data_IF_171221042424
#
_entry.id   IF_171221042424
#
_cell.length_a   1.000
_cell.length_b   1.000
_cell.length_c   1.000
_cell.angle_alpha   90.00
_cell.angle_beta   90.00
_cell.angle_gamma   90.00
#
_symmetry.space_group_name_H-M   'P 1'
#
loop_
_entity.id
_entity.type
_entity.pdbx_description
1 polymer ?
#
# COMPACT_ATOMS: atom_id res chain seq x y z
N UNK A 1 -24.04 -34.96 84.96
CA UNK A 1 -22.70 -35.20 84.81
C UNK A 1 -22.75 -35.00 83.03
N UNK A 2 -22.20 -34.26 82.27
CA UNK A 2 -22.05 -33.98 81.45
C UNK A 2 -20.64 -34.44 80.35
N UNK A 3 -20.68 -35.01 79.49
CA UNK A 3 -18.85 -35.62 79.46
C UNK A 3 -18.94 -34.76 77.59
N UNK A 4 -18.46 -34.12 77.14
CA UNK A 4 -17.67 -33.21 76.33
C UNK A 4 -16.55 -34.40 75.53
N UNK A 5 -16.79 -34.27 74.47
CA UNK A 5 -16.08 -35.39 73.35
C UNK A 5 -15.69 -34.38 72.03
N UNK A 6 -13.96 -34.02 72.68
CA UNK A 6 -13.40 -33.32 72.16
C UNK A 6 -13.78 -33.91 70.52
N UNK A 7 -13.84 -33.19 69.49
CA UNK A 7 -13.31 -33.53 68.10
C UNK A 7 -11.84 -33.09 67.45
N UNK A 8 -11.20 -34.30 67.22
CA UNK A 8 -10.01 -33.73 66.89
C UNK A 8 -9.95 -33.42 65.18
N UNK A 9 -9.96 -32.57 64.75
CA UNK A 9 -9.78 -32.12 62.96
C UNK A 9 -8.63 -32.70 62.42
N UNK A 10 -8.89 -32.92 61.95
CA UNK A 10 -7.30 -33.91 60.78
C UNK A 10 -6.31 -32.81 60.76
N UNK A 11 -5.04 -32.64 60.64
CA UNK A 11 -3.89 -31.79 59.76
C UNK A 11 -3.94 -31.96 58.63
N UNK A 12 -5.12 -32.30 57.83
CA UNK A 12 -4.71 -32.74 56.26
C UNK A 12 -5.26 -31.45 55.37
N UNK A 13 -5.67 -30.55 55.71
CA UNK A 13 -5.83 -29.28 54.99
C UNK A 13 -4.98 -28.49 54.33
N UNK A 14 -3.79 -28.64 55.18
CA UNK A 14 -2.38 -27.28 55.34
C UNK A 14 -1.74 -28.34 53.43
N UNK A 15 -1.81 -29.31 53.11
CA UNK A 15 -0.73 -29.92 52.83
C UNK A 15 -1.35 -29.65 50.82
N UNK A 16 -2.81 -30.39 50.84
CA UNK A 16 -3.14 -29.44 49.72
C UNK A 16 -2.54 -28.01 49.05
N UNK A 17 -2.63 -27.07 49.60
CA UNK A 17 -2.25 -25.84 49.24
C UNK A 17 -0.98 -25.81 48.68
N UNK A 18 0.08 -26.21 49.17
CA UNK A 18 1.51 -25.82 49.02
C UNK A 18 1.67 -26.78 47.49
N UNK A 19 1.22 -27.87 47.18
CA UNK A 19 1.23 -28.45 46.01
C UNK A 19 0.47 -28.25 45.13
N UNK A 20 -0.68 -27.22 45.12
CA UNK A 20 -1.49 -26.58 44.17
C UNK A 20 -0.61 -25.24 43.74
N UNK A 21 -0.07 -24.82 44.64
CA UNK A 21 0.66 -23.47 44.27
C UNK A 21 1.86 -23.65 43.51
N UNK A 22 2.47 -24.80 43.70
CA UNK A 22 4.11 -25.19 42.87
C UNK A 22 3.54 -25.49 41.44
N UNK A 23 2.41 -26.29 41.59
CA UNK A 23 2.32 -26.51 39.96
C UNK A 23 1.51 -25.81 39.43
N UNK A 24 0.72 -24.99 39.91
CA UNK A 24 0.37 -23.85 39.30
C UNK A 24 1.20 -22.57 38.54
N UNK A 25 2.57 -22.74 39.64
CA UNK A 25 3.92 -21.51 38.96
C UNK A 25 4.47 -22.62 38.06
N UNK A 26 4.64 -24.01 38.05
CA UNK A 26 5.40 -24.68 36.83
C UNK A 26 4.23 -24.44 35.38
N UNK A 27 2.97 -24.54 35.29
CA UNK A 27 2.39 -23.98 34.64
C UNK A 27 2.45 -23.06 33.78
N UNK A 28 2.38 -21.96 35.07
CA UNK A 28 2.81 -20.60 33.98
C UNK A 28 4.42 -20.40 33.82
N UNK A 29 5.05 -20.68 34.04
CA UNK A 29 6.19 -21.17 33.66
C UNK A 29 6.98 -21.42 32.74
N UNK A 30 5.95 -22.45 32.20
CA UNK A 30 5.85 -23.60 30.96
C UNK A 30 5.60 -22.72 29.98
N UNK A 31 4.03 -22.39 30.09
CA UNK A 31 3.53 -20.93 29.50
C UNK A 31 4.14 -20.04 28.93
N UNK A 32 4.89 -19.61 29.57
CA UNK A 32 5.44 -18.14 29.85
C UNK A 32 6.82 -18.53 28.57
N UNK A 33 7.68 -19.37 28.88
CA UNK A 33 8.97 -19.88 28.27
C UNK A 33 8.39 -20.50 26.98
N UNK A 34 7.29 -21.07 27.10
CA UNK A 34 6.61 -21.80 25.55
C UNK A 34 6.11 -19.89 25.29
N UNK A 35 5.78 -19.07 25.34
CA UNK A 35 5.95 -17.78 25.04
C UNK A 35 6.56 -17.18 24.23
N UNK A 36 7.67 -17.02 25.67
CA UNK A 36 8.83 -16.34 24.89
C UNK A 36 9.96 -17.34 23.76
N UNK A 37 10.05 -18.34 23.58
CA UNK A 37 10.07 -19.08 22.76
C UNK A 37 9.92 -18.94 21.36
N UNK A 38 8.33 -18.95 21.53
CA UNK A 38 7.36 -18.38 20.45
C UNK A 38 7.45 -16.95 19.07
N UNK A 39 8.07 -16.20 20.54
CA UNK A 39 8.69 -14.52 20.18
C UNK A 39 9.77 -14.77 19.68
N UNK A 40 11.27 -15.57 20.13
CA UNK A 40 12.16 -15.55 19.46
C UNK A 40 12.10 -16.28 18.40
N UNK A 41 11.42 -17.30 17.61
CA UNK A 41 11.56 -18.15 16.79
C UNK A 41 10.53 -16.88 15.60
N UNK A 42 10.09 -15.89 15.77
CA UNK A 42 8.94 -14.66 14.95
C UNK A 42 10.70 -13.92 14.55
N UNK A 43 11.71 -13.66 15.86
CA UNK A 43 12.12 -12.57 15.81
C UNK A 43 13.50 -13.35 14.69
N UNK A 44 13.39 -14.66 14.53
CA UNK A 44 14.83 -15.67 13.99
C UNK A 44 14.33 -15.37 12.68
N UNK A 45 13.03 -15.31 11.98
CA UNK A 45 12.49 -15.08 10.99
C UNK A 45 12.56 -13.81 10.26
N UNK A 46 12.34 -12.66 10.84
CA UNK A 46 12.33 -11.76 10.37
C UNK A 46 14.14 -10.55 10.66
N UNK A 47 15.30 -11.63 11.05
CA UNK A 47 16.72 -10.54 11.36
C UNK A 47 17.40 -11.31 10.19
N UNK A 48 17.44 -10.43 9.23
CA UNK A 48 18.51 -9.92 8.24
C UNK A 48 18.05 -10.34 6.52
N UNK A 49 17.77 -8.86 6.49
CA UNK A 49 18.44 -8.72 5.24
C UNK A 49 18.87 -6.86 5.73
N UNK A 50 19.61 -6.93 6.89
CA UNK A 50 20.47 -5.82 6.35
C UNK A 50 22.26 -5.66 5.78
N UNK A 51 21.35 -5.25 4.40
CA UNK A 51 22.82 -5.12 3.32
C UNK A 51 21.60 -4.99 2.33
N UNK A 52 21.64 -3.89 1.26
CA UNK A 52 20.52 -4.07 0.46
C UNK A 52 21.80 -4.24 -1.05
N UNK A 53 21.94 -5.52 -0.80
CA UNK A 53 22.22 -6.13 -2.24
C UNK A 53 21.02 -6.93 -2.67
N UNK A 54 20.22 -6.77 -3.33
CA UNK A 54 19.29 -7.91 -3.79
C UNK A 54 20.17 -8.40 -4.80
N UNK A 55 20.18 -9.48 -4.67
CA UNK A 55 21.09 -10.83 -5.85
C UNK A 55 20.61 -10.52 -7.09
N UNK A 56 21.10 -10.11 -8.30
CA UNK A 56 20.76 -9.98 -9.54
C UNK A 56 20.09 -10.93 -10.10
N UNK A 57 18.75 -11.18 -10.33
CA UNK A 57 17.61 -12.36 -10.67
C UNK A 57 16.52 -12.83 -9.51
N UNK A 58 16.74 -11.95 -8.52
CA UNK A 58 15.44 -12.15 -7.43
C UNK A 58 14.59 -11.61 -7.85
N UNK A 59 12.98 -11.56 -8.42
CA UNK A 59 12.23 -10.80 -8.14
C UNK A 59 11.72 -10.19 -6.92
N UNK A 60 11.35 -8.95 -6.86
CA UNK A 60 11.25 -8.11 -6.29
C UNK A 60 9.50 -9.41 -5.06
N UNK A 61 9.41 -9.31 -4.32
CA UNK A 61 8.57 -9.78 -3.47
C UNK A 61 6.90 -9.04 -3.79
N UNK A 62 6.00 -9.67 -4.18
CA UNK A 62 4.74 -8.99 -4.57
C UNK A 62 4.32 -7.86 -3.21
N UNK A 63 4.48 -8.18 -2.44
CA UNK A 63 4.19 -6.68 -1.28
C UNK A 63 4.81 -5.80 -1.57
N UNK A 64 6.38 -5.89 -1.45
CA UNK A 64 7.30 -4.41 -2.27
C UNK A 64 6.88 -4.61 -3.32
N UNK A 65 6.68 -4.73 -4.27
CA UNK A 65 5.55 -4.30 -5.52
C UNK A 65 4.32 -3.57 -5.19
N UNK A 66 4.09 -4.10 -4.70
CA UNK A 66 2.12 -3.11 -3.79
C UNK A 66 2.69 -2.26 -3.39
N UNK A 67 3.95 -2.36 -2.30
CA UNK A 67 4.22 -0.87 -1.65
C UNK A 67 4.74 0.21 -2.33
N UNK A 68 5.62 -0.04 -3.71
CA UNK A 68 6.25 0.69 -4.38
C UNK A 68 5.03 1.33 -5.33
N UNK A 69 3.93 0.55 -5.88
CA UNK A 69 2.74 0.91 -6.65
C UNK A 69 2.10 2.15 -5.90
N UNK A 70 1.92 2.32 -4.74
CA UNK A 70 1.35 2.96 -4.10
C UNK A 70 0.69 4.27 -4.62
N UNK A 71 -0.76 4.10 -5.19
CA UNK A 71 -1.49 5.16 -5.54
C UNK A 71 -1.40 6.46 -4.58
N UNK A 72 -0.47 7.60 -4.57
CA UNK A 72 -1.19 8.32 -3.99
C UNK A 72 -2.05 9.19 -4.99
N UNK A 73 -3.01 10.59 -5.01
CA UNK A 73 -4.03 10.91 -5.37
C UNK A 73 -3.17 12.23 -5.89
N UNK A 74 -2.67 12.42 -7.09
CA UNK A 74 -1.68 14.22 -7.70
C UNK A 74 -3.30 15.12 -6.80
N UNK A 75 -1.87 15.93 -6.48
CA UNK A 75 -3.11 17.73 -6.84
C UNK A 75 -3.60 18.10 -7.42
N UNK A 76 -4.67 18.29 -7.93
CA UNK A 76 -5.28 19.32 -8.58
C UNK A 76 -4.66 20.70 -9.21
N UNK A 77 -4.00 20.01 -10.65
CA UNK A 77 -3.75 21.80 -11.27
C UNK A 77 -4.42 22.15 -11.95
N UNK A 78 -5.29 23.13 -11.69
CA UNK A 78 -6.08 24.47 -12.65
C UNK A 78 -5.32 24.03 -13.88
N UNK A 79 -6.13 24.33 -14.81
CA UNK A 79 -5.86 24.29 -16.31
C UNK A 79 -6.48 25.69 -16.62
N UNK A 80 -5.64 26.45 -17.56
CA UNK A 80 -6.05 27.69 -18.56
C UNK A 80 -7.90 27.07 -19.32
N UNK A 81 -8.81 28.00 -19.29
CA UNK A 81 -9.81 27.18 -19.59
C UNK A 81 -10.59 26.31 -19.54
N UNK A 82 -10.79 25.70 -18.45
CA UNK A 82 -11.58 24.47 -18.16
C UNK A 82 -12.79 24.29 -18.98
N UNK A 83 -13.11 23.41 -19.08
CA UNK A 83 -14.22 23.41 -19.95
C UNK A 83 -15.41 22.98 -18.95
N UNK A 84 -16.60 23.50 -19.17
CA UNK A 84 -17.87 23.51 -18.85
C UNK A 84 -17.99 21.91 -18.16
N UNK A 85 -18.44 21.22 -16.78
CA UNK A 85 -18.30 20.12 -15.79
C UNK A 85 -17.05 19.59 -15.42
N UNK A 86 -16.45 20.16 -15.49
CA UNK A 86 -14.90 19.59 -15.33
C UNK A 86 -14.46 20.46 -14.02
N UNK A 87 -14.88 21.15 -13.35
CA UNK A 87 -14.72 21.79 -11.98
C UNK A 87 -15.23 21.36 -11.24
N UNK A 88 -17.24 21.01 -11.50
CA UNK A 88 -17.66 20.22 -10.37
C UNK A 88 -16.55 18.45 -10.40
N UNK A 89 -16.54 17.98 -11.53
CA UNK A 89 -15.79 16.80 -11.41
C UNK A 89 -14.42 16.79 -10.31
N UNK A 90 -14.12 17.38 -10.49
CA UNK A 90 -12.83 17.80 -9.95
C UNK A 90 -12.86 17.95 -7.91
N UNK A 91 -13.84 18.92 -7.89
CA UNK A 91 -14.09 18.90 -6.62
C UNK A 91 -14.64 17.78 -6.18
N UNK A 92 -15.36 16.71 -6.67
CA UNK A 92 -15.63 15.46 -6.29
C UNK A 92 -13.88 14.43 -6.19
N UNK A 93 -13.22 15.15 -7.07
CA UNK A 93 -11.93 14.61 -6.79
C UNK A 93 -11.14 15.06 -5.55
N UNK A 94 -11.38 16.43 -5.23
CA UNK A 94 -10.35 16.90 -4.14
C UNK A 94 -11.04 16.51 -2.37
N UNK A 95 -12.32 16.04 -2.74
CA UNK A 95 -12.82 15.24 -1.15
C UNK A 95 -12.51 13.81 -1.26
N UNK A 96 -11.67 13.31 -2.44
CA UNK A 96 -11.31 11.93 -2.39
C UNK A 96 -13.33 11.33 -2.94
N UNK A 97 -13.78 11.68 -3.03
CA UNK A 97 -14.73 10.79 -4.22
C UNK A 97 -14.37 10.87 -5.84
N UNK A 98 -13.50 9.80 -5.66
CA UNK A 98 -12.87 9.12 -6.96
C UNK A 98 -13.94 8.56 -7.90
N UNK A 99 -14.75 7.98 -7.60
CA UNK A 99 -15.98 7.52 -8.13
C UNK A 99 -16.94 8.38 -8.73
N UNK A 100 -17.76 9.01 -7.66
CA UNK A 100 -18.33 10.37 -8.35
C UNK A 100 -17.58 11.14 -9.40
N UNK A 101 -16.47 10.73 -9.39
CA UNK A 101 -15.42 12.48 -10.07
C UNK A 101 -15.47 11.58 -11.79
N UNK A 102 -15.17 10.08 -11.49
CA UNK A 102 -15.25 9.56 -12.77
C UNK A 102 -16.25 9.58 -13.92
N UNK A 103 -17.73 9.60 -13.60
CA UNK A 103 -18.76 10.01 -14.75
C UNK A 103 -18.32 11.65 -15.48
N UNK A 104 -18.63 12.58 -14.21
CA UNK A 104 -18.26 13.80 -14.74
C UNK A 104 -16.69 14.04 -15.91
N UNK A 105 -15.60 13.23 -15.05
CA UNK A 105 -14.29 13.51 -15.98
C UNK A 105 -14.65 12.63 -17.67
N UNK A 106 -15.09 11.74 -17.38
CA UNK A 106 -15.68 10.82 -18.73
C UNK A 106 -16.51 11.38 -19.80
N UNK A 107 -17.47 12.21 -19.42
CA UNK A 107 -17.84 13.27 -20.24
C UNK A 107 -17.62 14.55 -20.31
N UNK A 108 -16.42 14.95 -20.03
CA UNK A 108 -15.84 16.36 -20.33
C UNK A 108 -14.60 15.32 -21.25
N UNK A 109 -13.88 14.58 -21.40
CA UNK A 109 -13.19 13.81 -21.71
C UNK A 109 -13.52 13.10 -23.31
N UNK A 110 -15.03 12.92 -23.41
CA UNK A 110 -15.31 12.84 -24.87
C UNK A 110 -16.20 13.89 -25.73
N UNK A 111 -16.28 14.75 -24.65
CA UNK A 111 -16.85 16.04 -24.86
C UNK A 111 -15.89 17.02 -25.88
N UNK A 112 -14.55 17.38 -24.89
CA UNK A 112 -13.54 18.16 -25.29
C UNK A 112 -11.96 17.10 -25.15
N UNK A 113 -11.79 16.42 -26.18
CA UNK A 113 -10.55 15.30 -26.20
C UNK A 113 -9.52 16.16 -26.63
N UNK A 114 -9.57 16.91 -26.86
CA UNK A 114 -8.34 17.90 -26.76
C UNK A 114 -7.84 18.78 -25.66
N UNK A 115 -8.79 18.44 -24.20
CA UNK A 115 -8.64 18.81 -22.86
C UNK A 115 -8.22 17.18 -22.28
N UNK A 116 -6.67 17.57 -22.20
CA UNK A 116 -5.64 16.59 -21.65
C UNK A 116 -6.18 16.40 -20.12
N UNK A 117 -5.95 17.28 -19.69
CA UNK A 117 -6.53 17.03 -18.18
C UNK A 117 -7.69 16.34 -17.64
N UNK A 118 -8.52 16.33 -18.35
CA UNK A 118 -9.48 15.32 -18.06
C UNK A 118 -9.15 13.81 -18.18
N UNK A 119 -8.81 13.80 -19.27
CA UNK A 119 -8.10 12.40 -19.26
C UNK A 119 -7.39 11.14 -18.47
N UNK A 120 -5.97 12.17 -18.08
CA UNK A 120 -5.36 12.18 -16.91
C UNK A 120 -5.74 12.11 -16.13
N UNK A 121 -6.86 12.71 -15.58
CA UNK A 121 -7.20 12.38 -14.19
C UNK A 121 -8.45 11.22 -14.20
N UNK A 122 -9.16 11.46 -14.94
CA UNK A 122 -10.31 9.73 -15.77
C UNK A 122 -8.69 8.86 -14.91
N UNK A 123 -7.96 8.95 -15.65
CA UNK A 123 -7.15 7.61 -15.77
C UNK A 123 -6.63 7.29 -14.18
N UNK A 124 -6.56 8.77 -13.33
CA UNK A 124 -6.03 8.53 -12.17
C UNK A 124 -7.36 7.89 -11.38
N UNK A 125 -8.91 8.41 -11.38
CA UNK A 125 -9.21 8.42 -10.84
C UNK A 125 -10.14 6.82 -10.53
N UNK A 126 -10.03 5.64 -12.00
CA UNK A 126 -9.96 4.88 -12.27
C UNK A 126 -8.67 3.57 -11.46
N UNK A 127 -7.74 3.99 -11.36
CA UNK A 127 -6.76 3.12 -10.53
C UNK A 127 -6.67 3.48 -9.56
N UNK A 128 -7.23 4.52 -8.71
CA UNK A 128 -7.60 4.66 -7.54
C UNK A 128 -8.97 3.89 -7.01
N UNK A 129 -9.78 3.49 -7.96
CA UNK A 129 -11.12 2.75 -7.73
C UNK A 129 -10.49 1.48 -8.25
N UNK A 130 -9.52 0.81 -8.01
CA UNK A 130 -9.62 -0.71 -8.95
C UNK A 130 -9.30 -0.74 -10.17
N UNK A 131 -9.83 0.26 -10.96
CA UNK A 131 -10.09 -0.41 -12.36
C UNK A 131 -8.95 0.04 -13.07
N UNK A 132 -7.94 -0.84 -13.01
CA UNK A 132 -6.67 -0.72 -13.53
C UNK A 132 -6.31 -0.60 -15.19
N UNK A 133 -7.38 -1.62 -15.39
CA UNK A 133 -7.13 -1.73 -17.23
C UNK A 133 -7.76 -0.33 -17.69
N UNK A 134 -8.94 0.00 -17.49
CA UNK A 134 -9.32 1.23 -17.93
C UNK A 134 -8.59 2.65 -16.85
N UNK A 135 -8.08 2.51 -16.03
CA UNK A 135 -6.69 3.78 -15.98
C UNK A 135 -5.75 3.79 -16.75
N UNK A 136 -4.66 2.48 -17.16
CA UNK A 136 -3.60 2.36 -18.10
C UNK A 136 -4.14 2.86 -19.41
N UNK A 137 -5.44 2.48 -19.62
CA UNK A 137 -5.84 3.08 -21.23
C UNK A 137 -5.74 4.27 -21.27
N UNK A 138 -6.57 5.19 -20.02
CA UNK A 138 -6.75 6.70 -19.98
C UNK A 138 -5.37 6.95 -20.12
N UNK A 139 -4.22 6.66 -19.46
CA UNK A 139 -2.82 7.05 -19.35
C UNK A 139 -2.42 6.81 -20.34
N UNK A 140 -2.23 6.18 -21.05
CA UNK A 140 -1.74 5.30 -22.37
C UNK A 140 -2.21 6.10 -23.62
N UNK A 141 -3.40 6.90 -23.54
CA UNK A 141 -4.10 7.73 -24.15
C UNK A 141 -3.79 9.02 -23.89
N UNK A 142 -3.14 9.79 -22.77
CA UNK A 142 -2.50 11.27 -22.91
C UNK A 142 -0.97 10.78 -23.11
N UNK A 143 -0.37 9.93 -23.21
CA UNK A 143 0.67 9.53 -24.00
C UNK A 143 1.15 9.65 -25.36
N UNK A 144 -0.19 9.34 -25.62
CA UNK A 144 -0.01 9.23 -27.42
C UNK A 144 -0.46 10.40 -27.96
N UNK A 145 -0.88 11.22 -27.28
CA UNK A 145 -0.99 12.67 -27.49
C UNK A 145 0.00 13.36 -28.09
N UNK A 146 -0.56 15.17 -28.11
CA UNK A 146 0.75 15.52 -28.29
C UNK A 146 1.34 16.06 -26.78
N UNK A 147 2.16 16.22 -27.03
CA UNK A 147 3.53 16.58 -25.74
C UNK A 147 2.95 17.82 -25.20
N UNK A 148 2.88 17.46 -23.78
CA UNK A 148 2.11 18.74 -22.80
C UNK A 148 2.74 18.24 -21.60
N UNK A 149 2.13 18.84 -20.60
CA UNK A 149 2.95 18.56 -19.28
C UNK A 149 2.56 17.62 -18.40
N UNK A 150 1.18 17.27 -19.03
CA UNK A 150 0.75 15.93 -18.53
C UNK A 150 1.28 14.38 -18.84
N UNK A 151 2.30 14.81 -20.05
CA UNK A 151 2.55 13.66 -20.64
C UNK A 151 3.42 12.85 -19.60
N UNK A 152 4.68 13.63 -19.09
CA UNK A 152 5.45 13.23 -18.05
C UNK A 152 4.85 12.51 -16.93
N UNK A 153 4.17 13.10 -16.50
CA UNK A 153 2.86 12.61 -15.21
C UNK A 153 1.97 11.36 -15.63
N UNK A 154 1.40 11.47 -17.04
CA UNK A 154 1.04 10.22 -17.26
C UNK A 154 2.22 9.26 -17.07
N UNK A 155 3.17 8.82 -17.94
CA UNK A 155 4.50 8.17 -17.86
C UNK A 155 4.54 8.11 -16.28
N UNK A 156 4.68 8.55 -15.53
CA UNK A 156 5.17 8.20 -14.17
C UNK A 156 4.10 7.31 -13.48
N UNK A 157 2.40 8.07 -13.68
CA UNK A 157 1.53 7.18 -13.13
C UNK A 157 1.43 5.68 -13.73
N UNK A 158 2.02 5.87 -14.76
CA UNK A 158 1.45 4.33 -15.92
C UNK A 158 2.46 3.61 -15.15
N UNK A 159 3.80 3.40 -15.05
CA UNK A 159 4.30 3.12 -14.53
C UNK A 159 4.57 2.78 -13.08
N UNK A 160 3.83 3.06 -12.26
CA UNK A 160 3.40 2.61 -11.01
C UNK A 160 2.08 1.75 -11.31
N UNK A 161 1.10 1.92 -12.20
CA UNK A 161 0.03 0.61 -12.52
C UNK A 161 0.69 -0.20 -13.00
N UNK A 162 2.15 -0.21 -13.91
CA UNK A 162 2.82 -1.43 -14.58
C UNK A 162 3.18 -2.15 -12.91
N UNK A 163 3.94 -1.42 -12.67
CA UNK A 163 4.67 -2.10 -10.92
C UNK A 163 3.54 -2.41 -9.83
N UNK A 164 2.28 -2.37 -10.08
CA UNK A 164 1.08 -2.88 -9.23
C UNK A 164 0.81 -4.52 -10.06
N UNK A 165 0.58 -4.37 -11.64
CA UNK A 165 0.60 -5.77 -12.54
C UNK A 165 1.71 -6.65 -12.50
N UNK A 166 3.10 -5.95 -11.63
CA UNK A 166 3.80 -7.09 -11.44
C UNK A 166 5.13 -6.71 -13.07
N UNK A 167 4.80 -5.63 -14.04
CA UNK A 167 5.57 -5.27 -15.41
C UNK A 167 6.85 -4.63 -14.81
N UNK A 168 7.55 -4.92 -14.46
CA UNK A 168 8.55 -4.09 -13.98
C UNK A 168 9.42 -3.33 -14.90
N UNK A 169 9.61 -4.12 -16.60
CA UNK A 169 10.52 -4.32 -17.54
C UNK A 169 9.28 -2.84 -17.82
N UNK A 170 8.08 -2.92 -17.98
CA UNK A 170 6.82 -1.82 -18.58
C UNK A 170 7.25 -0.70 -17.87
N UNK A 171 7.67 -0.56 -16.68
CA UNK A 171 7.74 0.13 -15.67
C UNK A 171 9.28 1.17 -16.04
N UNK A 172 9.79 0.20 -15.78
CA UNK A 172 11.59 0.60 -15.91
C UNK A 172 11.63 1.26 -17.05
N UNK A 173 10.74 1.14 -18.38
CA UNK A 173 10.61 1.89 -19.97
C UNK A 173 10.17 3.17 -19.53
N UNK A 174 9.12 3.29 -18.93
CA UNK A 174 8.35 4.60 -18.65
C UNK A 174 8.88 5.37 -18.31
N UNK A 175 9.45 5.05 -16.52
CA UNK A 175 10.60 5.60 -15.83
C UNK A 175 11.85 6.02 -16.33
N UNK A 176 12.16 5.55 -17.18
CA UNK A 176 13.63 5.72 -18.39
C UNK A 176 13.21 7.04 -18.56
N UNK A 177 11.90 7.34 -19.75
CA UNK A 177 11.44 8.58 -20.35
C UNK A 177 11.22 9.45 -19.28
N UNK A 178 10.66 9.08 -17.99
CA UNK A 178 10.40 10.40 -17.37
C UNK A 178 11.84 11.03 -17.38
N UNK A 179 12.61 10.52 -16.42
CA UNK A 179 13.71 11.02 -16.39
C UNK A 179 14.21 12.10 -17.37
N UNK A 180 14.34 11.44 -18.49
CA UNK A 180 15.08 11.73 -19.95
C UNK A 180 13.91 12.74 -20.19
N UNK A 181 13.08 13.11 -19.52
CA UNK A 181 12.53 14.73 -20.15
C UNK A 181 13.11 15.73 -19.05
N UNK A 182 13.47 14.78 -17.93
CA UNK A 182 14.26 16.72 -17.18
C UNK A 182 13.26 17.68 -16.59
N UNK A 183 12.28 16.85 -16.45
CA UNK A 183 10.83 17.74 -15.97
C UNK A 183 10.82 17.75 -14.30
N UNK A 184 9.47 17.77 -13.80
CA UNK A 184 8.96 17.90 -12.27
C UNK A 184 9.52 17.11 -11.46
N UNK A 185 9.27 15.41 -12.53
CA UNK A 185 8.96 14.47 -11.60
C UNK A 185 10.38 13.43 -12.01
N UNK A 186 11.73 14.10 -12.24
CA UNK A 186 12.84 13.10 -12.65
C UNK A 186 13.40 12.31 -11.28
N UNK A 187 13.40 13.49 -10.23
CA UNK A 187 13.91 13.03 -8.90
C UNK A 187 13.09 11.73 -9.07
N UNK A 188 11.56 11.54 -8.12
CA UNK A 188 10.95 11.03 -8.07
C UNK A 188 11.30 9.78 -8.69
N UNK A 189 11.33 10.02 -10.56
CA UNK A 189 10.93 8.31 -10.96
C UNK A 189 12.44 8.29 -11.30
N UNK A 190 13.99 8.30 -10.30
CA UNK A 190 15.05 8.14 -10.45
C UNK A 190 14.62 7.00 -9.17
N UNK A 191 14.14 7.67 -7.72
CA UNK A 191 14.34 7.17 -6.64
C UNK A 191 13.41 5.97 -6.91
N UNK A 192 12.12 5.98 -7.55
CA UNK A 192 11.30 5.21 -7.65
C UNK A 192 11.91 3.59 -8.67
N UNK A 193 12.69 3.91 -10.00
CA UNK A 193 13.64 3.11 -10.52
C UNK A 193 14.76 2.50 -10.15
N UNK A 194 15.20 3.01 -8.86
CA UNK A 194 16.53 2.57 -7.90
C UNK A 194 16.19 1.69 -6.86
N UNK A 195 14.54 1.86 -6.61
CA UNK A 195 13.79 0.80 -6.04
C UNK A 195 13.26 -0.73 -6.20
N UNK A 196 13.35 -0.86 -8.03
CA UNK A 196 12.72 -1.34 -8.31
C UNK A 196 13.37 -2.31 -9.20
N UNK A 197 14.47 -1.81 -9.20
CA UNK A 197 16.07 -2.74 -9.59
C UNK A 197 15.94 -3.85 -8.29
#
# INVERSE_FOLDING_TARGET
>A
MSNKVVANKPAFRFWFSIYGFTAFILTIAVVVFAWLASESRKEAGEGRTANGHIPIGQSLPADRLQELARFEAPAYLSAPKEPGGFAPAMQKYSVRDYAGAISGLRSVAAAHPDFVPARFYLGICLLLTNDRAGGVEQLRSVIAGPASPWTERARFYLAKALLAEGDRHGAQQQLDVVIALEGDLEQEARELLTQTQ
#
